data_IF_522790824618
#
_entry.id   IF_522790824618
#
_cell.length_a   1.000
_cell.length_b   1.000
_cell.length_c   1.000
_cell.angle_alpha   90.00
_cell.angle_beta   90.00
_cell.angle_gamma   90.00
#
_symmetry.space_group_name_H-M   'P 1'
#
loop_
_entity.id
_entity.type
_entity.pdbx_description
1 polymer ?
#
# COMPACT_ATOMS: atom_id res chain seq x y z
N UNK A 1 7.90 1.33 2.75
CA UNK A 1 6.97 0.12 2.65
C UNK A 1 7.45 -0.14 1.39
N UNK A 2 7.04 -1.32 0.78
CA UNK A 2 7.06 -2.40 -0.21
C UNK A 2 6.17 -3.41 -0.78
N UNK A 3 6.27 -3.87 -1.64
CA UNK A 3 5.43 -5.35 -2.04
C UNK A 3 4.36 -4.76 -3.11
N UNK A 4 3.35 -5.93 -3.73
CA UNK A 4 2.70 -5.62 -4.35
C UNK A 4 1.43 -4.60 -3.97
N UNK A 5 0.68 -4.37 -3.04
CA UNK A 5 -0.44 -4.07 -2.60
C UNK A 5 0.07 -2.64 -2.46
N UNK A 6 1.17 -1.71 -2.17
CA UNK A 6 2.01 -0.87 -2.11
C UNK A 6 2.39 -0.34 -3.48
N UNK A 7 2.93 -1.23 -4.40
CA UNK A 7 3.42 -0.54 -5.54
C UNK A 7 2.09 -0.68 -6.26
N UNK A 8 1.09 -1.25 -6.22
CA UNK A 8 -0.31 -0.55 -7.40
C UNK A 8 -1.32 0.60 -6.55
N UNK A 9 -1.17 0.46 -4.90
CA UNK A 9 -1.25 2.01 -4.42
C UNK A 9 -0.52 3.04 -4.93
N UNK A 10 0.35 3.12 -5.28
CA UNK A 10 1.28 4.11 -5.67
C UNK A 10 0.79 4.55 -7.27
N UNK A 11 0.19 3.68 -8.28
CA UNK A 11 -0.24 4.50 -8.96
C UNK A 11 -1.70 5.42 -8.87
N UNK A 12 -2.21 5.17 -7.92
CA UNK A 12 -3.28 6.20 -8.02
C UNK A 12 -3.21 7.10 -6.78
N UNK A 13 -2.13 6.85 -6.15
CA UNK A 13 -1.73 7.71 -4.69
C UNK A 13 -1.30 9.39 -5.41
N UNK A 14 -2.42 10.41 -5.08
CA UNK A 14 -1.76 12.09 -5.21
C UNK A 14 -1.25 11.97 -3.44
N UNK A 15 -0.34 13.00 -3.70
CA UNK A 15 0.41 13.92 -2.20
C UNK A 15 -0.53 13.78 -1.07
N UNK A 16 -0.56 13.17 -0.33
CA UNK A 16 -1.97 13.01 0.92
C UNK A 16 -1.81 11.53 2.05
N UNK A 17 -2.53 11.64 2.68
CA UNK A 17 -2.87 10.39 3.48
C UNK A 17 -2.80 9.08 3.41
N UNK A 18 -2.77 8.15 3.41
CA UNK A 18 -2.70 6.57 2.70
C UNK A 18 -3.64 5.72 4.54
N UNK A 19 -4.32 4.67 4.17
CA UNK A 19 -5.06 4.47 5.04
C UNK A 19 -5.02 2.85 4.39
N UNK A 20 -3.75 1.97 5.49
CA UNK A 20 -4.04 0.41 5.52
C UNK A 20 -4.98 -0.10 6.42
N UNK A 21 -5.56 -1.22 5.83
CA UNK A 21 -6.67 -2.00 6.69
C UNK A 21 -5.52 -3.30 6.85
N UNK A 22 -4.78 -3.24 7.79
CA UNK A 22 -4.24 -4.43 7.92
C UNK A 22 -4.78 -5.76 8.35
N UNK A 23 -6.30 -5.93 8.52
CA UNK A 23 -6.63 -6.53 8.91
C UNK A 23 -8.47 -7.16 8.09
N UNK A 24 -8.04 -7.18 6.86
CA UNK A 24 -9.02 -7.26 5.90
C UNK A 24 -10.57 -7.89 5.87
N UNK A 25 -9.62 -9.08 6.22
CA UNK A 25 -10.49 -10.39 6.49
C UNK A 25 -10.89 -11.07 8.55
N UNK A 26 -10.21 -10.25 9.23
CA UNK A 26 -10.25 -10.31 10.56
C UNK A 26 -11.54 -9.50 11.04
N UNK A 27 -13.08 -9.89 11.84
CA UNK A 27 -13.71 -8.89 12.59
C UNK A 27 -13.02 -8.27 13.75
N UNK A 28 -13.56 -7.40 14.33
CA UNK A 28 -13.21 -6.93 15.70
C UNK A 28 -14.07 -7.69 16.47
N UNK A 29 -14.82 -8.01 16.29
CA UNK A 29 -15.89 -9.38 17.48
C UNK A 29 -14.74 -10.53 17.86
N UNK A 30 -13.57 -10.90 17.07
CA UNK A 30 -12.94 -12.25 17.04
C UNK A 30 -11.91 -11.44 18.18
N UNK A 31 -11.63 -10.22 19.15
CA UNK A 31 -10.70 -9.81 20.25
C UNK A 31 -11.31 -9.82 21.05
N UNK A 32 -12.82 -9.83 21.53
CA UNK A 32 -13.23 -10.03 22.38
C UNK A 32 -13.41 -10.78 23.66
N UNK A 33 -13.11 -12.25 22.68
CA UNK A 33 -13.55 -13.54 23.72
C UNK A 33 -12.22 -14.13 23.80
N UNK A 34 -10.92 -13.83 23.77
CA UNK A 34 -9.81 -14.53 24.05
C UNK A 34 -9.23 -14.07 25.52
N UNK A 35 -8.52 -15.61 26.06
CA UNK A 35 -8.17 -15.37 27.17
C UNK A 35 -6.10 -14.69 26.66
N UNK A 36 -6.20 -15.22 25.09
CA UNK A 36 -5.16 -15.16 24.76
C UNK A 36 -4.39 -13.57 24.33
N UNK A 37 -3.15 -14.05 24.81
CA UNK A 37 -2.05 -12.55 23.92
C UNK A 37 -2.44 -12.09 22.87
N UNK A 38 -2.42 -10.83 22.65
CA UNK A 38 -3.22 -9.86 21.41
C UNK A 38 -2.31 -10.53 19.80
N UNK A 39 -1.14 -10.73 20.47
CA UNK A 39 -0.16 -11.17 18.95
C UNK A 39 -0.41 -12.67 18.76
N UNK A 40 -0.97 -13.04 19.56
CA UNK A 40 -1.73 -14.75 19.31
C UNK A 40 -3.18 -14.75 18.77
N UNK A 41 -3.56 -13.69 18.80
CA UNK A 41 -5.06 -13.72 18.65
C UNK A 41 -5.18 -13.37 16.76
N UNK A 42 -4.17 -11.96 16.74
CA UNK A 42 -4.12 -11.43 15.73
C UNK A 42 -3.43 -11.69 14.52
N UNK A 43 -4.02 -12.25 13.32
CA UNK A 43 -3.73 -12.88 11.84
C UNK A 43 -2.69 -11.95 11.39
N UNK A 44 -1.18 -11.28 12.31
CA UNK A 44 -0.21 -10.44 11.80
C UNK A 44 0.77 -11.04 12.76
N UNK A 45 2.01 -10.68 11.42
CA UNK A 45 3.21 -11.59 11.91
C UNK A 45 2.99 -11.02 13.61
N UNK A 46 3.80 -11.68 14.30
CA UNK A 46 4.24 -11.60 16.13
C UNK A 46 5.20 -10.41 16.16
N UNK A 47 6.53 -10.72 15.67
CA UNK A 47 7.26 -9.30 15.56
C UNK A 47 6.34 -7.76 15.46
N UNK A 48 5.68 -8.32 14.38
CA UNK A 48 4.79 -6.68 13.97
C UNK A 48 4.01 -6.43 15.31
N UNK A 49 2.94 -6.91 15.82
CA UNK A 49 1.83 -7.13 16.71
C UNK A 49 3.01 -6.61 18.20
N UNK A 50 4.26 -6.87 18.45
CA UNK A 50 4.70 -6.62 19.64
C UNK A 50 5.30 -5.15 19.92
N UNK A 51 6.29 -5.11 18.08
CA UNK A 51 6.68 -3.80 17.70
C UNK A 51 5.68 -2.53 17.84
N UNK A 52 4.62 -2.55 17.25
CA UNK A 52 3.22 -1.73 17.25
C UNK A 52 3.34 -1.83 18.76
N UNK A 53 2.72 -2.48 19.79
CA UNK A 53 2.21 -2.33 20.74
C UNK A 53 3.58 -1.48 21.80
N UNK A 54 4.96 -1.73 21.52
CA UNK A 54 5.80 -1.21 22.07
C UNK A 54 5.97 -0.10 21.71
N UNK A 55 5.66 0.46 20.49
CA UNK A 55 5.62 2.12 19.97
C UNK A 55 4.60 2.67 20.51
N UNK A 56 3.46 2.47 21.07
CA UNK A 56 2.84 3.26 21.85
C UNK A 56 2.67 2.43 23.64
N UNK A 57 3.68 2.05 23.85
CA UNK A 57 4.40 1.84 25.35
C UNK A 57 3.44 0.89 25.86
N UNK A 58 2.96 -0.26 25.14
CA UNK A 58 1.85 -1.39 25.73
C UNK A 58 2.55 -2.42 25.48
N UNK A 59 1.84 -3.34 26.74
CA UNK A 59 2.61 -4.36 26.82
C UNK A 59 1.21 -5.51 26.02
N UNK A 60 1.87 -6.98 25.70
CA UNK A 60 1.33 -7.59 25.19
C UNK A 60 0.50 -8.23 26.21
N UNK A 61 -0.40 -8.41 26.35
CA UNK A 61 -1.68 -9.08 26.94
C UNK A 61 -3.22 -9.40 26.42
N UNK A 62 -4.06 -9.79 27.08
CA UNK A 62 -5.43 -10.14 26.81
C UNK A 62 -6.18 -8.99 26.35
N UNK A 63 -7.01 -8.63 25.02
CA UNK A 63 -7.71 -7.34 24.79
C UNK A 63 -8.65 -6.87 25.34
N UNK A 64 -9.40 -8.31 26.00
CA UNK A 64 -10.09 -7.33 27.47
C UNK A 64 -9.21 -6.70 28.68
N UNK A 65 -8.11 -6.60 29.06
CA UNK A 65 -7.24 -6.38 30.05
C UNK A 65 -6.60 -4.45 29.50
N UNK A 66 -7.22 -4.52 28.41
CA UNK A 66 -6.81 -2.79 27.83
C UNK A 66 -8.11 -2.20 28.25
N UNK A 67 -7.74 -1.01 28.73
CA UNK A 67 -8.61 0.39 28.87
C UNK A 67 -8.91 0.81 27.59
N UNK A 68 -10.05 1.59 27.22
CA UNK A 68 -10.74 2.00 26.02
C UNK A 68 -9.83 3.13 24.83
N UNK A 69 -9.12 3.56 25.48
CA UNK A 69 -7.85 4.49 25.10
C UNK A 69 -6.75 3.80 24.31
N UNK A 70 -6.82 2.30 25.04
CA UNK A 70 -5.19 1.40 24.50
C UNK A 70 -6.37 0.63 23.07
N UNK A 71 -7.64 0.58 23.30
CA UNK A 71 -8.34 -0.32 22.46
C UNK A 71 -8.40 0.23 21.33
N UNK A 72 -9.01 1.76 21.23
CA UNK A 72 -8.74 2.46 20.40
C UNK A 72 -7.53 2.51 19.11
N UNK A 73 -6.46 2.65 20.11
CA UNK A 73 -5.02 2.81 19.38
C UNK A 73 -4.86 1.19 18.68
N UNK A 74 -5.36 -0.37 19.23
CA UNK A 74 -5.57 -1.36 18.87
C UNK A 74 -5.94 -1.38 17.38
N UNK A 75 -7.28 -0.67 17.92
CA UNK A 75 -8.72 -0.91 16.60
C UNK A 75 -8.35 0.09 15.22
N UNK A 76 -6.81 0.88 15.65
CA UNK A 76 -6.34 1.39 14.56
C UNK A 76 -5.82 1.10 13.32
N UNK A 77 -5.45 -0.43 13.66
CA UNK A 77 -5.26 -1.87 12.77
C UNK A 77 -5.93 -1.39 11.48
N UNK A 78 -7.26 -1.55 12.12
CA UNK A 78 -8.39 -1.39 10.74
C UNK A 78 -8.24 -0.91 9.70
N UNK A 79 -7.79 0.59 9.93
CA UNK A 79 -7.53 1.75 9.48
C UNK A 79 -6.51 2.54 10.03
N UNK A 80 -5.38 1.86 9.41
CA UNK A 80 -4.36 2.80 10.06
C UNK A 80 -3.72 3.63 9.13
N UNK A 81 -3.79 4.97 9.24
CA UNK A 81 -3.84 6.32 8.50
C UNK A 81 -2.36 6.85 8.78
N UNK A 82 -1.42 6.96 7.90
CA UNK A 82 -0.08 7.43 8.26
C UNK A 82 0.07 8.58 6.48
N UNK A 83 0.40 9.61 6.78
CA UNK A 83 1.39 9.96 5.87
C UNK A 83 2.63 9.79 5.13
N UNK A 84 2.42 9.05 4.17
CA UNK A 84 4.32 8.83 3.59
C UNK A 84 5.19 10.43 3.57
N UNK A 85 5.66 10.12 4.31
CA UNK A 85 7.16 11.21 3.87
C UNK A 85 7.51 12.02 2.88
N UNK A 86 7.04 10.65 1.57
CA UNK A 86 7.30 11.38 0.42
C UNK A 86 7.55 10.06 -0.49
N UNK A 87 7.18 10.04 -2.24
CA UNK A 87 7.97 8.51 -2.96
C UNK A 87 9.52 8.56 -2.52
N UNK A 88 10.44 7.32 -3.06
CA UNK A 88 11.35 7.12 -3.27
C UNK A 88 11.97 7.54 -4.25
N UNK A 89 11.00 8.47 -5.40
CA UNK A 89 11.70 9.05 -6.50
C UNK A 89 11.70 8.64 -7.45
N UNK A 90 12.08 8.65 -8.89
CA UNK A 90 12.57 7.96 -10.23
C UNK A 90 13.51 7.09 -9.83
N UNK A 91 14.59 7.23 -8.96
CA UNK A 91 15.55 6.09 -8.70
C UNK A 91 15.51 4.69 -8.05
N UNK A 92 14.27 4.56 -7.41
CA UNK A 92 13.62 3.40 -7.33
C UNK A 92 12.14 3.36 -7.94
N UNK A 93 12.12 3.92 -8.92
CA UNK A 93 10.27 3.21 -9.78
C UNK A 93 10.97 1.83 -10.30
N UNK A 94 10.16 1.16 -10.42
CA UNK A 94 10.48 -0.34 -11.52
C UNK A 94 9.34 0.35 -12.35
N UNK A 95 8.64 1.31 -12.70
CA UNK A 95 8.13 1.35 -13.86
C UNK A 95 7.33 3.14 -13.79
N UNK A 96 7.98 3.85 -15.47
CA UNK A 96 8.40 5.14 -15.44
C UNK A 96 6.32 5.50 -15.56
N UNK A 97 5.52 6.50 -15.22
CA UNK A 97 4.76 7.06 -15.30
C UNK A 97 4.58 8.39 -15.81
N UNK A 98 4.19 7.95 -17.32
CA UNK A 98 4.14 9.14 -18.29
C UNK A 98 4.97 8.35 -18.99
N UNK A 99 4.89 9.05 -20.59
CA UNK A 99 5.72 8.62 -22.21
C UNK A 99 5.31 10.01 -22.77
N UNK A 100 5.09 9.15 -24.20
CA UNK A 100 4.43 9.52 -25.58
C UNK A 100 2.83 9.60 -25.12
N UNK A 101 2.60 10.45 -25.18
CA UNK A 101 1.01 9.93 -25.41
C UNK A 101 0.34 9.50 -26.55
N UNK A 102 -0.19 8.50 -26.37
CA UNK A 102 -0.80 7.73 -27.78
C UNK A 102 -1.66 8.60 -28.62
N UNK A 103 -2.49 9.50 -27.79
CA UNK A 103 -2.93 10.45 -28.79
C UNK A 103 -2.24 11.22 -30.20
N UNK A 104 -1.03 11.50 -29.97
CA UNK A 104 -0.05 11.61 -30.92
C UNK A 104 0.25 11.11 -32.23
N UNK A 105 0.25 9.51 -31.94
CA UNK A 105 0.22 8.57 -32.60
C UNK A 105 -0.53 7.81 -33.67
N UNK A 106 -0.67 7.16 -34.66
CA UNK A 106 -1.75 6.87 -35.55
C UNK A 106 -1.31 4.86 -35.12
N UNK A 107 -2.42 4.35 -35.81
CA UNK A 107 -2.23 2.53 -35.43
C UNK A 107 -1.17 1.61 -35.31
N UNK A 108 -0.26 2.89 -36.65
CA UNK A 108 1.41 2.15 -36.84
C UNK A 108 2.45 2.47 -35.32
N UNK A 109 1.84 3.54 -35.27
CA UNK A 109 2.73 4.07 -33.78
C UNK A 109 3.34 4.78 -34.41
N UNK A 110 3.39 5.74 -35.44
CA UNK A 110 4.37 6.32 -35.89
C UNK A 110 3.89 7.81 -35.43
N UNK A 111 4.33 8.65 -35.41
CA UNK A 111 4.09 10.23 -34.80
C UNK A 111 3.21 10.76 -36.17
N UNK A 112 2.24 10.91 -35.58
CA UNK A 112 1.49 12.17 -36.65
C UNK A 112 2.27 13.51 -36.40
N UNK A 113 2.92 14.02 -36.24
CA UNK A 113 3.41 15.64 -36.47
C UNK A 113 4.78 14.89 -37.50
N UNK A 114 4.93 13.99 -37.23
CA UNK A 114 6.57 14.01 -37.76
C UNK A 114 6.98 12.40 -38.48
N UNK A 115 6.32 12.47 -39.98
CA UNK A 115 6.65 11.28 -40.91
C UNK A 115 8.30 10.52 -40.63
N UNK A 116 7.88 9.03 -40.13
CA UNK A 116 8.98 8.17 -40.43
C UNK A 116 9.36 7.59 -38.87
N UNK A 117 8.69 8.72 -37.92
CA UNK A 117 9.29 8.45 -37.00
C UNK A 117 8.44 7.71 -35.72
N UNK A 118 9.09 6.47 -35.20
CA UNK A 118 7.87 5.12 -34.35
C UNK A 118 8.69 5.43 -32.76
N UNK A 119 7.33 5.33 -32.05
CA UNK A 119 7.51 5.32 -30.60
C UNK A 119 7.09 3.91 -30.35
N UNK A 120 7.80 2.62 -29.54
CA UNK A 120 7.20 1.38 -28.93
C UNK A 120 7.58 1.15 -27.82
N UNK A 121 7.17 0.08 -26.98
CA UNK A 121 7.84 -0.54 -25.71
C UNK A 121 7.14 1.11 -24.60
N UNK A 122 7.58 0.74 -23.50
CA UNK A 122 7.60 1.81 -22.34
C UNK A 122 7.95 2.86 -22.48
N UNK A 123 8.22 3.58 -23.43
CA UNK A 123 8.55 4.52 -23.96
C UNK A 123 6.97 5.36 -24.02
N UNK A 124 6.04 4.71 -24.35
CA UNK A 124 4.70 4.90 -24.46
C UNK A 124 4.01 5.55 -22.85
N UNK A 125 3.24 6.45 -23.04
CA UNK A 125 2.31 6.25 -21.98
C UNK A 125 0.73 5.63 -21.54
N UNK A 126 1.57 4.31 -21.80
CA UNK A 126 0.84 3.11 -21.67
C UNK A 126 1.38 2.56 -20.37
N UNK A 127 0.90 2.69 -18.72
CA UNK A 127 1.11 1.59 -17.59
C UNK A 127 0.78 0.62 -17.35
N UNK A 128 0.85 -0.58 -17.64
CA UNK A 128 0.53 -2.23 -17.40
C UNK A 128 0.62 -2.27 -15.33
N UNK A 129 -0.21 -2.96 -15.47
CA UNK A 129 -0.37 -3.62 -13.96
C UNK A 129 0.46 -4.42 -13.74
N UNK A 130 1.54 -4.30 -12.49
CA UNK A 130 2.17 -5.07 -12.20
C UNK A 130 2.23 -7.07 -12.35
N UNK A 131 2.39 -7.44 -13.26
CA UNK A 131 2.10 -8.80 -13.53
C UNK A 131 2.45 -9.92 -15.04
N UNK A 132 3.30 -8.52 -15.67
CA UNK A 132 3.57 -9.73 -16.90
C UNK A 132 2.70 -8.89 -17.88
N UNK A 133 2.12 -7.76 -17.85
CA UNK A 133 1.59 -7.06 -18.62
C UNK A 133 2.17 -5.58 -19.32
N UNK A 134 3.31 -5.54 -18.79
CA UNK A 134 4.32 -4.47 -19.35
C UNK A 134 5.08 -5.26 -20.45
#
# INVERSE_FOLDING_TARGET
>A
MSGPAILNASLFWQKGRICINFLPKFSEKNLVNGKKQLSSVLPLPKRFVLEFLRNFGLKDRAFYEFNDDEKNIIKSLFAYHFAPAGTFGFERAEVTKGGVKTNFLDENLESKSVKGLYFVGEVLDITGMLGGYN
#
